data_IF_290288560855
#
_entry.id   IF_290288560855
#
_cell.length_a   1.000
_cell.length_b   1.000
_cell.length_c   1.000
_cell.angle_alpha   90.00
_cell.angle_beta   90.00
_cell.angle_gamma   90.00
#
_symmetry.space_group_name_H-M   'P 1'
#
loop_
_entity.id
_entity.type
_entity.pdbx_description
1 polymer ?
#
# COMPACT_ATOMS: atom_id res chain seq x y z
N UNK A 1 25.22 3.53 -28.24
CA UNK A 1 23.68 3.40 -28.61
C UNK A 1 22.94 4.64 -27.47
N UNK A 2 22.89 5.69 -27.38
CA UNK A 2 22.48 6.76 -26.74
C UNK A 2 20.65 6.92 -26.45
N UNK A 3 20.41 5.92 -25.48
CA UNK A 3 18.75 5.60 -25.48
C UNK A 3 18.45 7.47 -24.84
N UNK A 4 17.49 8.06 -25.30
CA UNK A 4 17.56 9.47 -24.89
C UNK A 4 16.38 9.35 -24.53
N UNK A 5 15.93 9.88 -22.91
CA UNK A 5 15.46 9.61 -22.33
C UNK A 5 14.32 10.58 -22.59
N UNK A 6 12.83 10.50 -23.22
CA UNK A 6 11.77 11.25 -23.23
C UNK A 6 11.67 11.75 -21.99
N UNK A 7 11.27 13.32 -22.00
CA UNK A 7 10.82 14.08 -20.56
C UNK A 7 9.65 13.98 -21.13
N UNK A 8 9.02 13.69 -19.98
CA UNK A 8 7.34 14.14 -19.99
C UNK A 8 6.97 15.29 -20.64
N UNK A 9 6.09 15.20 -21.23
CA UNK A 9 5.39 16.68 -22.05
C UNK A 9 4.80 17.46 -20.72
N UNK A 10 5.22 18.95 -21.05
CA UNK A 10 5.00 19.85 -20.09
C UNK A 10 3.55 19.95 -19.90
N UNK A 11 2.78 19.88 -18.32
CA UNK A 11 1.50 20.40 -17.79
C UNK A 11 0.88 21.22 -18.58
N UNK A 12 0.45 21.33 -19.68
CA UNK A 12 -0.78 22.39 -20.48
C UNK A 12 -1.10 23.26 -19.56
N UNK A 13 -0.78 24.78 -19.76
CA UNK A 13 -0.68 25.48 -18.92
C UNK A 13 -2.02 26.01 -18.99
N UNK A 14 -2.77 25.92 -18.05
CA UNK A 14 -4.39 26.46 -17.81
C UNK A 14 -5.00 28.07 -18.80
N UNK A 15 -5.29 27.82 -19.37
CA UNK A 15 -5.37 29.58 -20.16
C UNK A 15 -5.71 30.28 -18.89
N UNK A 16 -5.48 31.40 -18.47
CA UNK A 16 -6.16 32.37 -17.43
C UNK A 16 -7.63 32.23 -17.68
N UNK A 17 -8.32 32.35 -16.57
CA UNK A 17 -9.53 32.20 -16.20
C UNK A 17 -9.62 33.82 -15.92
N UNK A 18 -10.62 34.36 -16.70
CA UNK A 18 -11.07 35.56 -16.54
C UNK A 18 -11.68 35.71 -14.79
N UNK A 19 -11.58 36.88 -14.39
CA UNK A 19 -11.43 37.00 -12.85
C UNK A 19 -13.13 37.32 -12.84
N UNK A 20 -13.60 37.21 -11.68
CA UNK A 20 -15.01 36.85 -11.30
C UNK A 20 -15.24 38.51 -11.17
N UNK A 21 -16.76 38.56 -11.86
CA UNK A 21 -16.79 40.06 -11.31
C UNK A 21 -17.41 40.33 -10.05
N UNK A 22 -17.19 41.62 -9.36
CA UNK A 22 -17.50 41.73 -7.88
C UNK A 22 -19.02 41.73 -8.20
N UNK A 23 -19.39 40.61 -6.91
CA UNK A 23 -20.20 40.13 -6.49
C UNK A 23 -21.29 41.32 -6.01
N UNK A 24 -22.35 41.06 -6.98
CA UNK A 24 -23.60 41.46 -7.45
C UNK A 24 -24.55 41.23 -6.05
N UNK A 25 -25.46 42.13 -5.59
CA UNK A 25 -26.17 42.37 -4.37
C UNK A 25 -27.05 40.80 -4.27
N UNK A 26 -26.38 39.81 -4.07
CA UNK A 26 -26.99 38.66 -3.36
C UNK A 26 -27.19 38.13 -2.01
N UNK A 27 -28.26 38.20 -1.35
CA UNK A 27 -28.57 38.32 -0.02
C UNK A 27 -27.20 37.47 0.57
N UNK A 28 -26.74 37.43 1.46
CA UNK A 28 -25.96 36.57 2.36
C UNK A 28 -26.53 35.30 2.83
N UNK A 29 -25.60 34.29 2.63
CA UNK A 29 -26.13 33.05 3.16
C UNK A 29 -26.72 32.72 4.69
N UNK A 30 -27.37 32.41 4.86
CA UNK A 30 -28.21 31.79 6.31
C UNK A 30 -27.19 31.16 7.07
N UNK A 31 -26.26 30.41 6.68
CA UNK A 31 -25.39 29.90 7.40
C UNK A 31 -23.91 29.73 6.98
N UNK A 32 -22.77 29.95 7.63
CA UNK A 32 -21.72 30.14 7.43
C UNK A 32 -21.29 29.03 6.41
N UNK A 33 -21.92 27.77 6.88
CA UNK A 33 -21.87 26.27 6.32
C UNK A 33 -21.87 26.45 4.85
N UNK A 34 -22.92 27.38 3.88
CA UNK A 34 -23.18 27.82 2.70
C UNK A 34 -22.91 29.14 2.09
N UNK A 35 -21.82 29.57 3.18
CA UNK A 35 -20.87 30.69 2.75
C UNK A 35 -19.48 29.68 1.29
N UNK A 36 -19.75 30.05 0.39
CA UNK A 36 -18.51 29.65 -0.77
C UNK A 36 -17.10 29.91 -0.24
N UNK A 37 -16.29 29.13 -0.81
CA UNK A 37 -15.15 29.81 -0.36
C UNK A 37 -14.69 31.32 -1.07
N UNK A 38 -14.48 32.03 -0.61
CA UNK A 38 -13.95 33.95 -1.04
C UNK A 38 -12.52 33.76 -1.64
N UNK A 39 -12.52 34.90 -2.27
CA UNK A 39 -11.78 35.33 -2.87
C UNK A 39 -11.16 36.78 -2.33
N UNK A 40 -10.07 36.92 -2.70
CA UNK A 40 -9.80 38.49 -2.11
C UNK A 40 -10.37 39.63 -3.11
N UNK A 41 -10.95 40.86 -2.63
CA UNK A 41 -11.97 41.82 -3.38
C UNK A 41 -10.82 42.74 -5.08
N UNK A 42 -10.09 42.59 -3.89
CA UNK A 42 -9.11 43.63 -4.50
C UNK A 42 -7.58 43.52 -4.64
N UNK A 43 -7.19 41.95 -5.44
CA UNK A 43 -6.17 41.55 -5.21
C UNK A 43 -5.17 42.27 -5.43
N UNK A 44 -3.74 42.57 -5.29
CA UNK A 44 -2.74 43.57 -5.45
C UNK A 44 -1.81 42.75 -6.32
N UNK A 45 -2.14 41.39 -5.96
CA UNK A 45 -0.72 40.46 -6.74
C UNK A 45 -1.52 39.40 -7.63
N UNK A 46 -0.85 38.94 -8.72
CA UNK A 46 -1.36 37.83 -8.66
C UNK A 46 -1.19 36.11 -7.81
N UNK A 47 -0.35 36.22 -7.02
CA UNK A 47 -0.30 35.68 -5.82
C UNK A 47 -1.72 36.02 -4.66
N UNK A 48 -2.08 37.11 -4.42
CA UNK A 48 -3.21 37.49 -3.41
C UNK A 48 -4.79 36.60 -4.71
N UNK A 49 -4.60 36.70 -6.20
CA UNK A 49 -6.00 36.31 -6.36
C UNK A 49 -5.90 35.27 -6.76
N UNK A 50 -4.45 34.19 -6.21
CA UNK A 50 -4.97 32.79 -6.10
C UNK A 50 -5.10 32.06 -4.71
N UNK A 51 -5.26 32.98 -3.60
CA UNK A 51 -6.07 32.88 -1.96
C UNK A 51 -7.37 32.51 -1.95
N UNK A 52 -7.16 31.11 -1.22
CA UNK A 52 -9.12 30.88 -1.12
C UNK A 52 -8.84 31.09 0.23
N UNK A 53 -10.39 31.15 0.87
CA UNK A 53 -10.65 31.18 2.22
C UNK A 53 -12.02 30.47 2.58
N UNK A 54 -11.81 29.56 3.13
CA UNK A 54 -12.79 28.58 3.74
C UNK A 54 -12.91 29.35 5.26
N UNK A 55 -14.35 28.62 5.61
CA UNK A 55 -14.52 29.28 6.85
C UNK A 55 -15.04 27.49 7.99
N UNK A 56 -15.06 27.52 9.09
CA UNK A 56 -15.25 26.27 10.25
C UNK A 56 -16.57 26.03 9.56
N UNK A 57 -17.42 26.06 8.98
CA UNK A 57 -18.67 25.47 8.29
C UNK A 57 -18.81 24.30 7.13
N UNK A 58 -17.34 24.84 6.01
CA UNK A 58 -17.26 24.17 5.04
C UNK A 58 -15.99 23.47 5.01
N UNK A 59 -14.65 23.54 6.07
CA UNK A 59 -13.03 23.74 5.98
C UNK A 59 -13.00 21.60 5.86
N UNK A 60 -13.98 21.41 6.37
CA UNK A 60 -13.92 19.73 6.20
C UNK A 60 -14.96 18.85 4.76
N UNK A 61 -15.11 20.00 3.89
CA UNK A 61 -15.64 19.33 2.81
C UNK A 61 -14.93 18.88 1.63
N UNK A 62 -14.44 18.23 2.05
CA UNK A 62 -13.44 17.24 0.94
C UNK A 62 -13.61 16.54 0.01
N UNK A 63 -13.74 17.17 -1.42
CA UNK A 63 -14.22 16.47 -2.40
C UNK A 63 -13.14 15.60 -3.27
N UNK A 64 -12.72 14.91 -2.17
CA UNK A 64 -11.74 13.43 -2.77
C UNK A 64 -12.52 11.99 -2.96
N UNK A 65 -12.47 11.25 -3.67
CA UNK A 65 -12.93 10.12 -3.59
C UNK A 65 -12.34 8.96 -2.42
N UNK A 66 -13.59 8.67 -1.91
CA UNK A 66 -13.12 7.36 -0.85
C UNK A 66 -12.36 6.26 -1.55
N UNK A 67 -11.70 5.83 -0.67
CA UNK A 67 -10.56 4.41 -1.09
C UNK A 67 -11.58 3.44 -1.20
N UNK A 68 -11.74 3.12 -2.29
CA UNK A 68 -12.40 1.83 -2.42
C UNK A 68 -12.25 0.40 -1.75
N UNK A 69 -12.59 -0.48 -1.49
CA UNK A 69 -12.56 -1.68 -0.91
C UNK A 69 -12.24 -2.33 -2.41
N UNK A 70 -11.39 -3.22 -2.91
CA UNK A 70 -11.11 -3.74 -3.84
C UNK A 70 -10.42 -5.12 -3.88
N UNK A 71 -10.74 -6.67 -4.81
CA UNK A 71 -9.48 -7.27 -5.03
C UNK A 71 -9.15 -7.65 -6.57
N UNK A 72 -8.44 -7.36 -6.46
CA UNK A 72 -7.28 -7.44 -7.56
C UNK A 72 -7.32 -9.19 -7.86
N UNK A 73 -7.77 -9.69 -8.90
CA UNK A 73 -7.65 -11.15 -9.48
C UNK A 73 -7.27 -11.42 -10.56
N UNK A 74 -7.94 -10.45 -11.28
CA UNK A 74 -6.78 -10.69 -12.89
C UNK A 74 -5.42 -10.27 -13.07
N UNK A 75 -5.14 -9.28 -12.39
CA UNK A 75 -3.70 -9.29 -12.47
C UNK A 75 -2.57 -10.65 -12.13
N UNK A 76 -2.95 -11.10 -11.03
CA UNK A 76 -2.23 -12.34 -10.51
C UNK A 76 -2.69 -13.28 -11.93
N UNK A 77 -4.14 -13.63 -11.95
CA UNK A 77 -3.96 -14.43 -13.33
C UNK A 77 -3.05 -14.36 -14.54
N UNK A 78 -3.25 -13.33 -14.98
CA UNK A 78 -2.16 -12.97 -15.74
C UNK A 78 -0.07 -12.96 -16.04
N UNK A 79 0.13 -12.70 -14.42
CA UNK A 79 1.09 -12.88 -14.21
C UNK A 79 1.90 -14.27 -14.16
N UNK A 80 1.01 -15.47 -13.57
CA UNK A 80 0.92 -16.40 -13.50
C UNK A 80 0.84 -17.31 -15.01
N UNK A 81 0.34 -16.61 -15.92
CA UNK A 81 0.45 -17.08 -17.03
C UNK A 81 1.47 -17.21 -18.03
N UNK A 82 1.62 -18.21 -18.46
CA UNK A 82 3.51 -19.06 -19.52
C UNK A 82 2.99 -18.20 -20.26
N UNK A 83 1.91 -17.67 -20.89
CA UNK A 83 1.51 -17.02 -22.25
C UNK A 83 2.78 -15.36 -22.03
N UNK A 84 1.99 -14.71 -21.18
CA UNK A 84 2.42 -13.44 -20.05
C UNK A 84 4.21 -13.15 -20.66
N UNK A 85 4.43 -11.97 -21.49
CA UNK A 85 5.80 -11.45 -21.30
C UNK A 85 6.20 -11.12 -20.22
N UNK A 86 8.12 -10.94 -20.36
CA UNK A 86 8.16 -10.57 -18.86
C UNK A 86 8.06 -8.74 -19.06
N UNK A 87 7.39 -8.61 -17.42
CA UNK A 87 7.42 -7.26 -17.12
C UNK A 87 6.45 -6.39 -16.01
N UNK A 88 6.14 -6.05 -15.92
CA UNK A 88 5.25 -5.06 -14.70
C UNK A 88 3.60 -5.13 -15.27
N UNK A 89 2.73 -5.43 -14.46
CA UNK A 89 1.26 -5.41 -14.17
C UNK A 89 0.82 -4.80 -13.00
N UNK A 90 0.61 -4.11 -12.97
CA UNK A 90 0.33 -2.55 -11.82
C UNK A 90 -1.30 -2.64 -11.44
N UNK A 91 -1.63 -3.22 -10.33
CA UNK A 91 -2.67 -2.98 -9.37
C UNK A 91 -3.33 -1.85 -9.27
N UNK A 92 -3.78 -1.21 -10.29
CA UNK A 92 -3.94 0.54 -10.83
C UNK A 92 -5.42 0.60 -10.46
N UNK A 93 -5.75 1.43 -9.60
CA UNK A 93 -7.14 2.43 -9.21
C UNK A 93 -7.04 3.69 -9.48
N UNK A 94 -6.40 4.38 -9.71
CA UNK A 94 -6.01 5.73 -10.10
C UNK A 94 -7.35 6.99 -10.65
N UNK A 95 -8.18 5.66 -11.72
CA UNK A 95 -9.00 6.31 -11.74
C UNK A 95 -10.31 6.59 -11.21
N UNK A 96 -10.33 5.89 -10.10
CA UNK A 96 -11.03 5.90 -8.88
C UNK A 96 -10.88 6.04 -7.83
N UNK A 97 -9.30 6.85 -7.89
CA UNK A 97 -9.04 7.43 -7.14
C UNK A 97 -8.75 9.12 -7.13
N UNK A 98 -9.22 9.34 -8.20
CA UNK A 98 -9.04 10.45 -9.53
C UNK A 98 -7.68 10.94 -9.10
N UNK A 99 -6.50 10.61 -9.09
CA UNK A 99 -5.10 10.75 -9.08
C UNK A 99 -4.33 10.36 -10.48
N UNK A 100 -3.40 11.21 -10.83
CA UNK A 100 -3.21 11.57 -12.07
C UNK A 100 -1.89 10.67 -12.58
N UNK A 101 -1.72 9.74 -11.71
CA UNK A 101 -0.39 8.77 -11.84
C UNK A 101 -1.29 7.30 -11.34
N UNK A 102 -0.18 6.40 -11.64
CA UNK A 102 -1.28 4.74 -11.24
C UNK A 102 -0.90 4.64 -9.75
N UNK A 103 -1.89 4.20 -9.49
CA UNK A 103 -2.20 4.40 -7.50
C UNK A 103 -2.78 3.01 -7.33
N UNK A 104 -2.67 2.13 -6.28
CA UNK A 104 -3.46 1.29 -5.64
C UNK A 104 -4.36 1.50 -4.59
N UNK A 105 -3.63 2.64 -3.76
CA UNK A 105 -4.28 3.35 -2.93
C UNK A 105 -3.56 4.67 -2.90
N UNK A 106 -3.89 5.62 -1.85
CA UNK A 106 -3.52 7.32 -2.43
C UNK A 106 -1.96 7.36 -2.06
N UNK A 107 -1.31 6.53 -1.19
CA UNK A 107 0.13 6.54 -0.73
C UNK A 107 0.91 5.36 -1.40
N UNK A 108 -0.12 4.04 -1.77
CA UNK A 108 0.55 2.72 -2.05
C UNK A 108 0.58 2.50 -3.71
N UNK A 109 1.33 1.96 -4.47
CA UNK A 109 1.41 1.17 -5.60
C UNK A 109 1.72 -0.23 -5.69
N UNK A 110 0.95 -1.18 -5.84
CA UNK A 110 1.16 -2.62 -5.52
C UNK A 110 1.18 -3.09 -7.19
N UNK A 111 2.16 -3.92 -7.41
CA UNK A 111 2.00 -4.61 -8.76
C UNK A 111 2.79 -5.80 -8.98
N UNK A 112 2.37 -6.72 -10.20
CA UNK A 112 2.97 -7.96 -10.18
C UNK A 112 4.06 -8.00 -10.62
N UNK A 113 5.32 -8.43 -11.09
CA UNK A 113 6.50 -8.70 -12.20
C UNK A 113 6.50 -10.05 -12.38
N UNK A 114 6.29 -10.37 -13.60
CA UNK A 114 7.00 -11.64 -14.41
C UNK A 114 7.91 -11.10 -14.89
N UNK A 115 8.87 -12.80 -14.56
CA UNK A 115 10.12 -12.78 -15.13
C UNK A 115 10.15 -13.90 -16.34
N UNK A 116 10.70 -14.17 -17.19
CA UNK A 116 10.49 -15.94 -17.62
C UNK A 116 11.94 -16.43 -17.32
N UNK A 117 12.07 -17.31 -17.62
CA UNK A 117 13.12 -18.14 -17.38
C UNK A 117 14.30 -17.87 -18.26
N UNK A 118 15.16 -17.21 -17.36
CA UNK A 118 16.47 -16.68 -18.16
C UNK A 118 16.32 -15.43 -18.29
N UNK A 119 15.33 -14.69 -18.09
CA UNK A 119 14.96 -13.38 -18.66
C UNK A 119 15.71 -12.44 -17.55
N UNK A 120 15.79 -11.09 -17.47
CA UNK A 120 15.95 -10.16 -16.15
C UNK A 120 14.92 -8.88 -16.72
N UNK A 121 14.76 -8.47 -15.27
CA UNK A 121 13.78 -7.09 -15.71
C UNK A 121 14.05 -6.36 -14.67
N UNK A 122 14.79 -5.19 -15.58
CA UNK A 122 15.13 -3.87 -14.88
C UNK A 122 14.15 -2.71 -14.02
N UNK A 123 13.98 -2.43 -13.17
CA UNK A 123 13.57 -1.53 -12.66
C UNK A 123 13.89 -0.22 -12.06
N UNK A 124 13.43 0.60 -11.57
CA UNK A 124 13.96 2.35 -11.27
C UNK A 124 12.53 2.61 -10.62
N UNK A 125 12.17 2.56 -9.40
CA UNK A 125 11.24 3.64 -9.16
C UNK A 125 11.65 4.68 -8.44
N UNK A 126 9.86 5.50 -8.85
CA UNK A 126 10.49 6.97 -7.83
C UNK A 126 9.68 6.85 -6.50
N UNK A 127 10.50 5.76 -5.76
CA UNK A 127 9.79 5.40 -4.26
C UNK A 127 11.22 6.01 -3.35
N UNK A 128 10.81 5.78 -1.84
CA UNK A 128 11.92 5.69 -1.03
C UNK A 128 12.10 4.63 -0.34
N UNK A 129 11.48 3.56 -1.18
CA UNK A 129 12.09 1.99 -1.23
C UNK A 129 10.92 0.95 -1.89
N UNK A 130 11.44 -0.25 -1.70
CA UNK A 130 10.79 -1.31 -2.65
C UNK A 130 10.53 -2.30 -1.81
N UNK A 131 9.24 -3.12 -1.41
CA UNK A 131 8.92 -4.53 -1.05
C UNK A 131 8.89 -5.40 -1.89
N UNK A 132 9.30 -6.19 -2.01
CA UNK A 132 9.41 -7.72 -3.01
C UNK A 132 8.70 -8.52 -1.73
N UNK A 133 7.73 -9.22 -2.61
CA UNK A 133 7.24 -10.88 -1.74
C UNK A 133 7.15 -12.11 -3.69
N UNK A 134 8.21 -13.19 -3.11
CA UNK A 134 8.50 -14.27 -3.63
C UNK A 134 7.60 -15.12 -4.25
N UNK A 135 6.56 -14.73 -5.16
CA UNK A 135 5.41 -15.66 -5.56
C UNK A 135 5.73 -16.95 -5.91
N UNK A 136 6.62 -17.18 -6.98
CA UNK A 136 7.03 -18.22 -7.51
C UNK A 136 8.32 -18.02 -8.12
N UNK A 137 8.91 -19.03 -8.40
CA UNK A 137 10.19 -19.18 -8.88
C UNK A 137 11.36 -18.91 -7.82
N UNK A 138 12.63 -19.08 -8.43
CA UNK A 138 14.02 -18.62 -8.05
C UNK A 138 15.12 -17.63 -8.75
N UNK A 139 15.63 -16.88 -8.16
CA UNK A 139 16.97 -16.09 -9.25
C UNK A 139 17.67 -15.07 -8.15
N UNK A 140 17.99 -14.17 -8.66
CA UNK A 140 18.34 -13.18 -7.72
C UNK A 140 18.17 -11.80 -8.05
N UNK A 141 18.43 -10.63 -7.15
CA UNK A 141 18.23 -9.60 -7.69
C UNK A 141 19.44 -8.56 -7.29
N UNK A 142 19.40 -7.67 -8.13
CA UNK A 142 21.22 -6.84 -7.83
C UNK A 142 20.59 -5.28 -7.85
N UNK A 143 21.09 -4.97 -6.61
CA UNK A 143 20.62 -3.09 -6.63
C UNK A 143 21.28 -2.56 -6.01
N UNK A 144 22.36 -1.36 -6.50
CA UNK A 144 23.35 -1.25 -6.48
C UNK A 144 24.80 -2.69 -6.41
N UNK A 145 25.77 -2.66 -5.03
CA UNK A 145 26.71 -3.58 -4.84
C UNK A 145 26.09 -4.57 -4.26
N UNK A 146 24.49 -4.51 -3.99
CA UNK A 146 24.07 -5.95 -3.44
C UNK A 146 23.58 -6.57 -4.50
N UNK A 147 23.97 -8.06 -3.82
CA UNK A 147 23.38 -9.34 -4.36
C UNK A 147 22.14 -10.23 -3.53
N UNK A 148 21.13 -10.40 -3.77
CA UNK A 148 20.34 -10.76 -3.27
C UNK A 148 19.92 -11.91 -3.98
N UNK A 149 20.12 -13.36 -4.00
CA UNK A 149 19.61 -14.59 -4.04
C UNK A 149 18.42 -14.85 -3.49
N UNK A 150 17.08 -15.05 -4.48
CA UNK A 150 15.96 -15.40 -3.39
C UNK A 150 15.20 -16.59 -4.27
N UNK A 151 14.23 -16.84 -3.51
CA UNK A 151 12.97 -18.03 -4.09
C UNK A 151 11.87 -17.76 -3.22
N UNK A 152 11.04 -18.99 -3.71
CA UNK A 152 9.49 -18.46 -3.64
C UNK A 152 9.05 -18.22 -1.70
N UNK A 153 8.32 -17.10 -1.40
CA UNK A 153 8.14 -17.36 -0.14
C UNK A 153 9.30 -16.13 0.95
N UNK A 154 10.08 -15.80 -0.19
CA UNK A 154 10.79 -15.03 0.50
C UNK A 154 10.33 -13.31 0.15
N UNK A 155 10.80 -12.33 1.33
CA UNK A 155 10.12 -11.23 0.99
C UNK A 155 11.91 -10.28 0.93
N UNK A 156 12.15 -9.35 0.38
CA UNK A 156 12.90 -8.09 0.28
C UNK A 156 12.59 -6.61 0.26
N UNK A 157 13.43 -5.83 1.12
CA UNK A 157 13.17 -4.45 1.31
C UNK A 157 14.67 -4.56 0.32
N UNK A 158 14.47 -2.96 -0.46
CA UNK A 158 15.46 -2.52 -1.53
C UNK A 158 15.12 -1.16 -1.26
N UNK A 159 16.64 -0.73 -1.50
CA UNK A 159 16.47 0.76 -1.58
C UNK A 159 15.57 2.13 -2.81
N UNK A 160 15.54 2.75 -2.48
CA UNK A 160 14.47 3.53 -3.60
C UNK A 160 15.28 4.30 -4.34
N UNK A 161 15.17 5.05 -5.32
CA UNK A 161 16.05 5.78 -6.07
C UNK A 161 16.94 5.41 -7.17
N UNK A 162 16.96 3.98 -6.88
CA UNK A 162 18.31 3.11 -7.49
C UNK A 162 17.93 2.26 -8.44
N UNK A 163 18.63 1.78 -10.02
CA UNK A 163 18.54 0.40 -10.64
C UNK A 163 18.76 -0.55 -9.51
N UNK A 164 17.86 -1.30 -10.03
CA UNK A 164 17.54 -2.78 -9.74
C UNK A 164 17.51 -4.14 -11.09
N UNK A 165 17.83 -4.86 -11.06
CA UNK A 165 17.69 -6.16 -12.12
C UNK A 165 17.38 -7.13 -11.30
N UNK A 166 16.14 -7.76 -11.66
CA UNK A 166 15.48 -8.87 -11.40
C UNK A 166 16.05 -10.02 -12.52
N UNK A 167 16.54 -11.07 -11.73
CA UNK A 167 16.88 -12.32 -12.86
C UNK A 167 16.32 -13.39 -12.26
N UNK A 168 15.39 -14.10 -13.34
CA UNK A 168 14.74 -15.28 -13.08
C UNK A 168 15.71 -16.18 -13.28
N UNK A 169 15.64 -17.00 -12.60
CA UNK A 169 16.70 -18.88 -12.87
C UNK A 169 16.22 -19.37 -13.93
N UNK A 170 16.37 -21.12 -13.91
CA UNK A 170 16.11 -22.05 -14.47
C UNK A 170 14.33 -22.02 -14.56
N UNK A 171 13.77 -21.04 -14.05
CA UNK A 171 12.01 -21.35 -14.12
C UNK A 171 11.36 -19.78 -14.52
N UNK A 172 10.36 -19.50 -14.55
CA UNK A 172 9.41 -18.40 -14.89
C UNK A 172 9.36 -18.06 -13.29
N UNK A 173 9.88 -16.81 -12.82
CA UNK A 173 9.10 -15.98 -11.79
C UNK A 173 8.18 -15.19 -11.78
N UNK A 174 7.82 -14.98 -10.60
CA UNK A 174 6.62 -13.54 -10.02
C UNK A 174 6.81 -13.32 -8.67
N UNK A 175 6.88 -11.90 -9.27
CA UNK A 175 6.86 -11.26 -7.84
C UNK A 175 6.17 -10.42 -7.66
N UNK A 176 5.87 -10.04 -6.73
CA UNK A 176 4.88 -8.66 -5.64
C UNK A 176 5.43 -7.45 -4.95
N UNK A 177 5.45 -6.67 -5.62
CA UNK A 177 6.46 -5.64 -6.18
C UNK A 177 5.13 -4.35 -5.13
N UNK A 178 5.65 -4.00 -4.44
CA UNK A 178 4.64 -2.84 -3.57
C UNK A 178 6.27 -1.43 -3.12
N UNK A 179 5.23 -0.02 -3.44
CA UNK A 179 6.20 1.01 -3.65
C UNK A 179 5.17 2.11 -3.03
N UNK A 180 6.04 3.00 -2.12
CA UNK A 180 5.47 4.35 -2.10
C UNK A 180 5.37 5.37 -3.09
N UNK A 181 5.35 5.29 -4.28
CA UNK A 181 5.58 5.90 -5.59
C UNK A 181 4.23 7.68 -5.39
N UNK A 182 3.11 6.68 -5.27
CA UNK A 182 2.18 7.65 -5.15
C UNK A 182 2.16 8.50 -4.22
N UNK A 183 2.32 8.43 -3.23
CA UNK A 183 2.99 9.34 -2.24
C UNK A 183 3.82 10.31 -2.39
N UNK A 184 5.28 9.96 -2.87
CA UNK A 184 6.20 11.07 -3.60
C UNK A 184 5.47 12.37 -5.00
N UNK A 185 4.58 11.30 -5.25
CA UNK A 185 3.69 12.00 -6.59
C UNK A 185 3.14 12.91 -6.36
N UNK A 186 2.58 12.30 -5.13
CA UNK A 186 1.60 13.76 -4.55
C UNK A 186 2.11 14.79 -4.52
N UNK A 187 3.13 14.79 -3.50
CA UNK A 187 4.25 15.65 -2.60
C UNK A 187 5.09 16.40 -3.94
N UNK A 188 4.70 15.99 -5.17
CA UNK A 188 6.03 16.34 -6.18
C UNK A 188 7.53 16.20 -6.24
N UNK A 189 7.67 14.84 -5.14
CA UNK A 189 8.62 14.77 -4.55
C UNK A 189 9.50 13.37 -5.50
N UNK A 190 11.54 13.71 -5.73
CA UNK A 190 11.56 12.28 -5.64
C UNK A 190 12.84 11.51 -5.16
N UNK A 191 13.01 10.59 -5.73
CA UNK A 191 13.56 9.14 -4.92
C UNK A 191 14.81 9.89 -4.20
N UNK A 192 14.76 9.30 -3.11
CA UNK A 192 16.32 9.84 -2.31
C UNK A 192 17.89 9.62 -3.62
N UNK A 193 18.52 9.99 -3.16
CA UNK A 193 19.80 9.71 -4.34
C UNK A 193 20.28 8.52 -3.74
N UNK A 194 21.43 7.86 -4.75
CA UNK A 194 21.88 6.80 -4.17
C UNK A 194 22.83 6.49 -3.04
N UNK A 195 22.65 5.81 -2.19
CA UNK A 195 22.83 6.07 -1.00
C UNK A 195 22.05 6.45 -0.19
N UNK A 196 21.39 7.12 -0.57
CA UNK A 196 20.62 8.07 0.42
C UNK A 196 19.31 7.72 1.33
N UNK A 197 18.95 6.48 0.74
CA UNK A 197 17.98 5.94 0.95
C UNK A 197 17.55 5.81 2.71
N UNK A 198 16.31 6.10 3.06
CA UNK A 198 15.80 5.85 3.96
C UNK A 198 15.88 4.31 4.65
N UNK A 199 15.90 3.05 3.38
CA UNK A 199 16.10 1.88 3.73
C UNK A 199 17.10 1.04 3.61
N UNK A 200 17.61 0.10 3.57
CA UNK A 200 19.04 -0.64 2.95
C UNK A 200 18.20 -1.78 2.61
N UNK A 201 19.11 -2.72 1.80
CA UNK A 201 18.70 -3.99 1.21
C UNK A 201 18.48 -4.72 2.73
N UNK A 202 17.37 -5.81 2.88
CA UNK A 202 17.21 -6.84 3.78
C UNK A 202 16.65 -7.47 2.82
N UNK A 203 16.95 -9.17 3.48
CA UNK A 203 16.14 -10.00 2.91
C UNK A 203 15.62 -10.76 4.28
N UNK A 204 14.44 -11.54 4.19
CA UNK A 204 13.78 -12.11 4.61
C UNK A 204 13.30 -13.89 4.82
N UNK A 205 14.05 -14.79 4.60
CA UNK A 205 14.17 -15.82 3.91
C UNK A 205 12.87 -16.71 4.20
N UNK A 206 11.93 -17.23 3.14
CA UNK A 206 10.91 -17.92 3.61
C UNK A 206 10.72 -19.16 4.89
N UNK A 207 12.11 -19.80 4.80
CA UNK A 207 12.06 -20.63 5.83
C UNK A 207 12.11 -19.63 7.50
N UNK A 208 12.82 -19.06 7.47
CA UNK A 208 13.14 -18.24 9.09
C UNK A 208 11.34 -17.56 8.88
N UNK A 209 10.66 -17.11 8.13
CA UNK A 209 9.61 -15.95 8.54
C UNK A 209 8.52 -17.39 8.75
N UNK A 210 8.44 -18.87 7.81
CA UNK A 210 8.19 -20.01 8.52
C UNK A 210 8.44 -20.62 10.13
N UNK A 211 9.69 -20.29 10.78
CA UNK A 211 10.20 -20.17 11.87
C UNK A 211 9.81 -19.06 13.02
N UNK A 212 9.72 -18.31 12.57
CA UNK A 212 9.00 -17.09 13.30
C UNK A 212 7.66 -17.29 13.44
N UNK A 213 6.72 -17.64 12.74
CA UNK A 213 5.11 -17.48 12.40
C UNK A 213 4.79 -18.79 13.55
N UNK A 214 5.65 -20.10 13.33
CA UNK A 214 5.52 -21.13 13.95
C UNK A 214 6.00 -20.80 15.66
N UNK A 215 6.76 -20.16 15.80
CA UNK A 215 7.19 -19.84 17.41
C UNK A 215 6.44 -18.73 17.90
N UNK A 216 5.41 -17.61 17.11
CA UNK A 216 4.04 -17.10 17.68
C UNK A 216 2.90 -17.94 18.02
N UNK A 217 2.84 -18.89 17.39
CA UNK A 217 1.93 -20.22 17.50
C UNK A 217 2.01 -20.49 18.90
N UNK A 218 3.62 -21.21 18.98
CA UNK A 218 4.10 -21.84 20.45
C UNK A 218 3.65 -20.74 21.33
N UNK A 219 4.08 -19.64 21.68
CA UNK A 219 3.81 -18.91 22.59
C UNK A 219 2.90 -17.86 22.77
N UNK A 220 2.10 -17.99 22.07
CA UNK A 220 0.73 -16.94 21.69
C UNK A 220 -0.42 -17.93 22.28
N UNK A 221 -0.16 -19.21 22.47
CA UNK A 221 -1.31 -20.15 23.19
C UNK A 221 -2.13 -19.67 24.35
N UNK A 222 -3.33 -19.33 23.99
CA UNK A 222 -4.29 -19.24 25.04
C UNK A 222 -4.51 -17.29 25.20
N UNK A 223 -3.50 -16.64 24.40
CA UNK A 223 -3.84 -15.26 24.11
C UNK A 223 -5.07 -14.79 23.62
N UNK A 224 -5.61 -13.37 23.93
CA UNK A 224 -6.54 -12.80 23.12
C UNK A 224 -6.02 -11.83 22.38
N UNK A 225 -5.25 -12.23 20.79
CA UNK A 225 -4.46 -11.32 20.15
C UNK A 225 -5.81 -11.31 18.65
N UNK A 226 -5.34 -10.09 18.27
CA UNK A 226 -6.44 -10.03 17.08
C UNK A 226 -5.82 -10.94 15.78
N UNK A 227 -4.94 -11.41 15.67
CA UNK A 227 -4.34 -12.45 15.23
C UNK A 227 -2.95 -12.52 15.02
N UNK A 228 -2.15 -14.08 14.93
CA UNK A 228 -0.80 -13.98 14.65
C UNK A 228 0.05 -13.02 13.39
N UNK A 229 0.27 -12.12 13.87
CA UNK A 229 1.30 -11.36 13.16
C UNK A 229 2.77 -11.52 13.16
N UNK A 230 3.41 -11.93 12.07
CA UNK A 230 4.98 -11.16 12.06
C UNK A 230 5.52 -9.94 11.24
N UNK A 231 5.71 -8.98 12.25
CA UNK A 231 5.96 -7.89 11.85
C UNK A 231 7.33 -7.66 11.04
N UNK A 232 7.49 -7.13 10.29
CA UNK A 232 8.79 -7.28 9.30
C UNK A 232 9.49 -5.77 9.67
N UNK A 233 10.63 -5.87 9.73
CA UNK A 233 11.62 -4.19 10.46
C UNK A 233 12.97 -4.65 9.85
N UNK A 234 13.65 -3.81 10.09
CA UNK A 234 15.29 -3.55 9.74
C UNK A 234 15.66 -2.86 11.31
N UNK A 235 17.39 -3.37 11.14
CA UNK A 235 17.96 -2.74 12.13
C UNK A 235 17.68 -1.03 11.97
N UNK A 236 18.11 -0.15 10.46
CA UNK A 236 17.68 1.00 10.41
C UNK A 236 16.29 1.49 10.84
N UNK A 237 15.02 0.86 10.76
CA UNK A 237 13.86 1.09 11.03
C UNK A 237 13.49 0.77 12.32
N UNK A 238 14.28 -0.43 13.51
CA UNK A 238 13.77 -0.79 14.46
C UNK A 238 12.89 0.38 15.82
N UNK A 239 13.55 1.52 15.33
CA UNK A 239 12.64 2.59 16.52
C UNK A 239 11.21 2.93 16.05
N UNK A 240 10.77 2.75 14.11
CA UNK A 240 9.45 2.56 14.40
C UNK A 240 8.64 1.20 14.11
N UNK A 241 9.97 -0.22 13.62
CA UNK A 241 9.30 -1.59 13.52
C UNK A 241 8.64 -1.31 11.92
N UNK A 242 8.94 -0.30 11.09
CA UNK A 242 8.72 -0.72 10.02
C UNK A 242 9.34 -1.36 8.74
N UNK A 243 9.38 -1.30 7.38
CA UNK A 243 10.34 -1.64 6.21
C UNK A 243 10.85 -0.04 5.38
N UNK A 244 9.84 0.23 5.68
CA UNK A 244 10.09 1.69 5.06
C UNK A 244 9.64 2.96 6.08
N UNK A 245 10.01 4.14 6.05
CA UNK A 245 9.63 5.39 7.09
C UNK A 245 8.27 4.97 7.08
N UNK A 246 7.18 5.17 5.61
CA UNK A 246 6.07 5.34 5.59
C UNK A 246 5.11 3.77 5.78
N UNK A 247 5.70 2.69 5.56
CA UNK A 247 5.27 1.77 4.96
C UNK A 247 5.69 0.43 6.25
N UNK A 248 4.36 -0.25 6.76
CA UNK A 248 4.47 -1.11 7.65
C UNK A 248 4.02 -2.44 6.77
N UNK A 249 5.07 -3.60 7.09
CA UNK A 249 5.05 -5.01 6.64
C UNK A 249 4.50 -6.02 7.70
N UNK A 250 3.71 -6.99 7.45
CA UNK A 250 2.97 -7.91 8.22
C UNK A 250 2.69 -9.23 7.92
N UNK A 251 3.06 -10.35 8.32
CA UNK A 251 2.39 -11.25 7.62
C UNK A 251 1.62 -12.16 8.71
N UNK A 252 0.57 -11.96 8.01
CA UNK A 252 -0.89 -12.31 9.12
C UNK A 252 -1.12 -13.82 8.96
N UNK A 253 -1.57 -14.91 9.87
CA UNK A 253 -1.55 -16.29 9.95
C UNK A 253 -2.87 -16.07 10.41
N UNK A 254 -3.75 -17.39 9.83
CA UNK A 254 -5.14 -17.52 10.76
C UNK A 254 -5.09 -19.34 11.06
N UNK A 255 -5.24 -19.93 12.01
CA UNK A 255 -5.20 -21.26 11.76
C UNK A 255 -6.71 -21.82 10.99
N UNK A 256 -7.17 -22.94 10.68
CA UNK A 256 -8.51 -23.81 10.39
C UNK A 256 -9.63 -23.23 11.52
N UNK A 257 -10.63 -22.90 11.15
CA UNK A 257 -11.98 -22.54 11.54
C UNK A 257 -11.86 -21.48 12.36
N UNK A 258 -10.41 -20.69 12.64
CA UNK A 258 -10.55 -19.00 13.32
C UNK A 258 -10.96 -17.87 12.54
N UNK A 259 -11.53 -17.34 12.96
CA UNK A 259 -11.89 -15.69 13.16
C UNK A 259 -10.87 -14.54 13.66
N UNK A 260 -10.72 -13.75 12.66
CA UNK A 260 -10.34 -12.68 13.59
C UNK A 260 -11.25 -11.87 13.64
N UNK A 261 -11.12 -10.82 15.43
CA UNK A 261 -12.46 -10.17 15.60
C UNK A 261 -12.28 -9.08 14.82
N UNK A 262 -13.72 -8.05 14.95
CA UNK A 262 -13.98 -7.34 14.05
C UNK A 262 -13.10 -5.92 14.44
N UNK A 263 -12.05 -5.86 13.38
CA UNK A 263 -11.73 -4.19 14.18
C UNK A 263 -11.25 -2.88 12.78
N UNK A 264 -11.15 -2.06 13.04
CA UNK A 264 -10.23 -0.57 12.17
C UNK A 264 -9.53 -0.21 12.42
N UNK A 265 -8.70 0.28 11.42
CA UNK A 265 -7.28 1.34 11.70
C UNK A 265 -7.31 2.23 10.73
N UNK A 266 -6.75 3.37 11.24
CA UNK A 266 -6.85 4.70 10.50
C UNK A 266 -5.84 4.61 8.93
N UNK A 267 -5.15 3.44 8.95
CA UNK A 267 -4.13 3.34 7.44
C UNK A 267 -4.70 2.35 6.97
N UNK A 268 -4.71 2.62 5.63
CA UNK A 268 -5.03 1.49 4.29
C UNK A 268 -4.36 0.36 4.78
N UNK A 269 -5.23 -0.61 4.24
CA UNK A 269 -3.38 -2.24 3.59
C UNK A 269 -4.03 -2.74 2.58
N UNK A 270 -2.85 -2.54 1.90
CA UNK A 270 -2.86 -3.51 0.62
C UNK A 270 -2.07 -4.81 1.06
N UNK A 271 -3.34 -6.00 1.01
CA UNK A 271 -2.68 -7.33 1.01
C UNK A 271 -2.62 -8.33 0.21
N UNK A 272 -1.71 -9.20 -0.17
CA UNK A 272 -1.57 -10.28 -0.70
C UNK A 272 -2.10 -11.59 -0.28
N UNK A 273 -2.78 -12.33 -0.86
CA UNK A 273 -3.59 -13.98 -0.38
C UNK A 273 -2.40 -14.33 -0.82
N UNK A 274 -1.72 -15.32 0.28
CA UNK A 274 -0.62 -16.47 0.40
C UNK A 274 -1.20 -17.72 0.04
N UNK A 275 -2.20 -17.93 1.31
CA UNK A 275 -2.75 -19.06 1.37
C UNK A 275 -4.23 -19.13 2.03
N UNK A 276 -5.02 -19.25 1.25
CA UNK A 276 -6.26 -18.96 1.66
C UNK A 276 -7.50 -19.86 1.28
N UNK A 277 -7.71 -21.09 0.53
CA UNK A 277 -9.11 -21.46 0.19
C UNK A 277 -9.78 -22.05 1.62
N UNK A 278 -11.04 -21.11 0.84
CA UNK A 278 -11.95 -21.58 2.26
C UNK A 278 -12.34 -20.10 2.62
N UNK A 279 -11.72 -18.79 2.28
CA UNK A 279 -11.09 -17.65 3.55
C UNK A 279 -12.00 -16.83 2.65
N UNK A 280 -12.33 -16.14 3.67
CA UNK A 280 -13.06 -14.53 3.47
C UNK A 280 -12.73 -13.49 4.05
N UNK A 281 -12.93 -12.68 3.97
CA UNK A 281 -12.71 -10.86 4.78
C UNK A 281 -14.19 -10.66 4.56
N UNK A 282 -14.54 -9.72 5.88
CA UNK A 282 -15.59 -8.92 5.44
C UNK A 282 -15.38 -7.87 5.79
N UNK A 283 -15.69 -6.95 5.18
CA UNK A 283 -15.08 -4.90 4.91
C UNK A 283 -16.57 -4.57 5.29
N UNK A 284 -16.57 -3.86 5.61
CA UNK A 284 -18.39 -3.11 6.00
C UNK A 284 -19.15 -3.56 5.91
N UNK A 285 -19.53 -4.79 6.82
CA UNK A 285 -20.25 -5.84 6.16
C UNK A 285 -20.59 -6.66 4.72
N UNK A 286 -19.51 -6.34 3.97
CA UNK A 286 -19.50 -7.20 2.99
C UNK A 286 -18.49 -7.83 2.88
N UNK A 287 -19.27 -9.30 2.27
CA UNK A 287 -17.74 -10.36 2.27
C UNK A 287 -17.24 -10.51 1.12
N UNK A 288 -15.63 -10.84 1.34
CA UNK A 288 -15.00 -10.51 0.37
C UNK A 288 -14.31 -12.41 0.15
N UNK A 289 -14.67 -13.44 -0.85
CA UNK A 289 -13.72 -14.24 -0.64
C UNK A 289 -12.60 -14.62 -1.09
N UNK A 290 -11.75 -14.91 -0.70
CA UNK A 290 -10.06 -15.23 -1.20
C UNK A 290 -9.59 -15.90 -2.18
N UNK A 291 -8.97 -15.54 -3.09
CA UNK A 291 -8.80 -16.14 -4.20
C UNK A 291 -6.76 -15.93 -4.34
N UNK A 292 -6.49 -16.99 -4.64
CA UNK A 292 -4.82 -17.47 -4.68
C UNK A 292 -4.20 -16.28 -5.05
N UNK A 293 -3.21 -15.66 -4.86
CA UNK A 293 -1.99 -13.98 -5.12
C UNK A 293 -3.39 -13.02 -5.50
N UNK A 294 -4.31 -12.99 -5.06
CA UNK A 294 -5.42 -11.56 -4.85
C UNK A 294 -4.50 -10.53 -3.88
N UNK A 295 -4.66 -9.35 -4.64
CA UNK A 295 -4.12 -7.92 -4.12
C UNK A 295 -5.47 -7.45 -3.42
N UNK A 296 -5.52 -7.78 -2.28
CA UNK A 296 -6.78 -6.74 -1.75
C UNK A 296 -6.68 -5.54 -0.79
N UNK A 297 -7.85 -4.50 -1.50
CA UNK A 297 -7.47 -3.41 -0.38
C UNK A 297 -8.59 -3.19 0.64
N UNK A 298 -8.33 -2.72 1.90
CA UNK A 298 -8.88 -2.49 2.76
C UNK A 298 -8.99 -1.12 2.70
N UNK A 299 -10.09 -0.25 2.87
CA UNK A 299 -10.01 1.04 3.33
C UNK A 299 -9.28 1.46 4.32
N UNK A 300 -8.60 2.78 4.55
CA UNK A 300 -8.68 3.69 5.73
C UNK A 300 -10.18 3.45 6.57
N UNK A 301 -10.13 3.28 8.03
CA UNK A 301 -11.10 3.19 9.42
C UNK A 301 -12.26 2.43 9.17
N UNK A 302 -12.47 1.59 7.51
CA UNK A 302 -13.11 0.77 7.61
C UNK A 302 -13.19 -0.60 8.52
N UNK A 303 -14.45 -0.51 8.94
CA UNK A 303 -14.28 -2.17 10.07
C UNK A 303 -14.54 -3.46 9.44
N UNK A 304 -13.27 -4.31 9.33
CA UNK A 304 -13.06 -5.23 8.60
C UNK A 304 -12.82 -6.46 9.58
N UNK A 305 -12.26 -8.05 9.01
CA UNK A 305 -12.18 -8.97 9.94
C UNK A 305 -11.72 -10.23 8.42
N UNK A 306 -11.09 -10.76 9.07
CA UNK A 306 -10.52 -12.18 8.24
C UNK A 306 -10.69 -13.45 8.96
N UNK A 307 -11.25 -14.49 7.93
CA UNK A 307 -12.41 -15.47 8.41
C UNK A 307 -11.66 -16.69 7.75
N UNK A 308 -11.18 -17.57 8.01
CA UNK A 308 -10.29 -19.40 8.04
C UNK A 308 -11.69 -20.22 8.21
N UNK A 309 -12.23 -20.73 7.15
CA UNK A 309 -13.46 -21.47 6.95
C UNK A 309 -12.74 -23.15 6.21
N UNK A 310 -11.40 -22.45 5.87
CA UNK A 310 -10.91 -23.77 5.06
C UNK A 310 -9.96 -24.57 5.91
N UNK A 311 -9.33 -25.75 5.66
CA UNK A 311 -8.75 -26.69 6.00
C UNK A 311 -7.24 -26.71 6.38
N UNK A 312 -6.47 -25.59 5.95
CA UNK A 312 -5.14 -25.35 6.11
C UNK A 312 -4.88 -23.98 6.73
N UNK A 313 -3.90 -23.62 7.18
CA UNK A 313 -3.46 -22.56 7.78
C UNK A 313 -3.50 -21.40 6.97
N UNK A 314 -4.62 -20.43 7.03
CA UNK A 314 -4.64 -19.17 5.95
C UNK A 314 -3.14 -18.31 6.21
N UNK A 315 -2.54 -17.28 4.87
CA UNK A 315 -2.08 -16.73 5.04
C UNK A 315 -1.91 -15.73 3.92
N UNK A 316 -1.70 -14.21 4.82
CA UNK A 316 -0.90 -12.88 3.74
C UNK A 316 -0.90 -12.27 4.52
N UNK A 317 0.31 -11.63 3.11
CA UNK A 317 1.19 -10.24 3.62
C UNK A 317 0.33 -9.18 3.33
N UNK A 318 0.39 -8.30 4.34
CA UNK A 318 0.18 -6.95 4.33
C UNK A 318 1.13 -6.03 4.57
N UNK A 319 1.05 -4.88 3.38
CA UNK A 319 1.33 -3.45 3.03
C UNK A 319 0.76 -2.43 3.62
N UNK A 320 0.99 -1.60 4.49
CA UNK A 320 0.21 -0.27 5.76
C UNK A 320 0.95 0.67 5.10
N UNK A 321 0.30 1.90 5.04
CA UNK A 321 0.80 3.41 4.98
C UNK A 321 0.90 3.66 6.80
N UNK A 322 0.80 2.50 7.66
CA UNK A 322 0.67 3.13 9.51
C UNK A 322 1.85 3.33 9.42
N UNK A 323 3.20 3.44 8.88
CA UNK A 323 4.16 4.32 9.75
C UNK A 323 3.96 5.78 9.57
N UNK A 324 3.30 6.25 8.58
CA UNK A 324 2.76 7.45 8.75
C UNK A 324 2.43 7.95 10.17
N UNK A 325 1.03 7.30 10.57
CA UNK A 325 0.86 7.16 11.63
C UNK A 325 1.37 6.88 13.56
N UNK A 326 2.37 6.04 12.82
CA UNK A 326 3.38 5.83 13.67
C UNK A 326 4.35 7.01 14.07
N UNK A 327 4.86 7.78 13.05
CA UNK A 327 5.52 8.66 12.99
C UNK A 327 4.98 10.13 13.93
N UNK A 328 3.47 10.27 13.15
CA UNK A 328 2.85 11.68 13.59
C UNK A 328 1.98 11.29 15.51
N UNK A 329 2.19 10.01 16.08
CA UNK A 329 1.63 9.51 17.20
C UNK A 329 0.12 9.32 17.10
N UNK A 330 -0.84 8.98 15.83
CA UNK A 330 -1.78 9.40 15.00
C UNK A 330 -2.16 7.51 14.91
N UNK A 331 -1.54 6.99 15.41
CA UNK A 331 -1.88 5.20 15.13
C UNK A 331 -3.22 5.40 15.60
N UNK A 332 -4.75 5.06 14.92
CA UNK A 332 -5.69 4.56 15.55
C UNK A 332 -6.47 3.22 14.86
N UNK A 333 -6.37 2.44 15.94
CA UNK A 333 -6.46 0.96 16.36
C UNK A 333 -7.62 1.18 17.61
N UNK A 334 -8.91 0.03 16.93
CA UNK A 334 -10.08 -0.35 17.65
C UNK A 334 -10.21 -1.31 17.23
N UNK A 335 -11.08 -2.33 17.99
CA UNK A 335 -12.25 -3.28 17.88
C UNK A 335 -13.27 -2.84 17.85
N UNK A 336 -14.00 -3.19 16.36
CA UNK A 336 -15.26 -2.76 16.91
C UNK A 336 -16.84 -3.35 17.60
N UNK A 337 -16.28 -4.07 18.15
CA UNK A 337 -17.01 -5.09 19.26
C UNK A 337 -16.60 -5.22 20.78
N UNK A 338 -17.38 -5.45 21.59
CA UNK A 338 -16.38 -5.70 23.05
C UNK A 338 -15.71 -6.74 23.06
N UNK A 339 -14.44 -6.94 23.70
CA UNK A 339 -14.22 -8.43 23.84
C UNK A 339 -15.23 -9.82 24.73
N UNK A 340 -15.47 -11.02 24.43
CA UNK A 340 -16.44 -11.77 24.72
C UNK A 340 -15.84 -11.64 26.31
N UNK A 341 -17.30 -11.63 27.12
CA UNK A 341 -16.70 -11.47 28.62
C UNK A 341 -16.29 -13.13 29.20
N UNK A 342 -14.89 -12.95 29.51
CA UNK A 342 -14.76 -14.32 30.31
C UNK A 342 -15.72 -14.99 31.04
N UNK A 343 -15.72 -16.42 30.43
CA UNK A 343 -16.48 -17.15 30.96
C UNK A 343 -16.73 -17.28 32.97
N UNK A 344 -17.38 -17.12 32.92
CA UNK A 344 -17.35 -16.77 34.96
C UNK A 344 -17.24 -18.29 35.18
N UNK A 345 -16.47 -19.02 35.13
CA UNK A 345 -16.58 -20.50 35.91
C UNK A 345 -17.13 -20.42 37.12
N UNK A 346 -17.78 -21.37 37.37
CA UNK A 346 -18.65 -22.04 37.93
C UNK A 346 -18.18 -22.24 39.28
#
# INVERSE_FOLDING_TARGET
MTNTLQAAPPLAAKRPQTLPQPMTDKPLPSSIADLPAQRAARPASAAQARALYYNTGNAFNIQLPEVPSHSFTDEPARALDPTTATGLIACDRSAALATPYPATTPLVLARYARIRAGDQLPTCFEASGVMVYVIQGAGHTQAGDEHLAWQAGDVLVLPGGQPQVHHAAGQDAVLWIVTNEPQLAFEHLRSPAAGQAPTEAVHFPADEISRQIDLLYDVGRGQDIAGSALIFSSTRQEAIRNVLPTLTVAMNSLPPGVSQRPHRHNSVAVSLVIAGEGCHSVVDGQRKDWSAWATTVTPPTAVHSHHNGGPRRAMFLIVQDGGLYYYTRALGFSFAEAPPMPETRP
#
